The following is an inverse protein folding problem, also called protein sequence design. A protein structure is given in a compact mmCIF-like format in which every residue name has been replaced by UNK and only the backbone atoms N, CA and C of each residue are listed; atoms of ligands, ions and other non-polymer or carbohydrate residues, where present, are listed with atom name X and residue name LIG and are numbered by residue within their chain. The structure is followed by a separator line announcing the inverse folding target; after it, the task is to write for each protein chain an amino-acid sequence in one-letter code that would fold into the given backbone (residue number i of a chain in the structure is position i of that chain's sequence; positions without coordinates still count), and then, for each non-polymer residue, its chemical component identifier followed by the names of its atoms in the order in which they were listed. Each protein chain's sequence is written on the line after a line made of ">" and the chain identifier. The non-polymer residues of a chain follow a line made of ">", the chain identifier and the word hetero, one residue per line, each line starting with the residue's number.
data_IF_959408207415
#
_entry.id   IF_959408207415
#
_cell.length_a   1.000
_cell.length_b   1.000
_cell.length_c   1.000
_cell.angle_alpha   90.00
_cell.angle_beta   90.00
_cell.angle_gamma   90.00
#
_symmetry.space_group_name_H-M   'P 1'
#
loop_
_entity.id
_entity.type
_entity.pdbx_description
1 polymer ?
#
# COMPACT_ATOMS: atom_id res chain seq x y z
N UNK A 1 20.21 23.50 10.20
CA UNK A 1 18.80 23.97 9.82
C UNK A 1 17.78 22.44 9.51
N UNK A 2 16.93 22.66 10.29
CA UNK A 2 16.10 21.90 10.16
C UNK A 2 15.87 21.62 8.41
N UNK A 3 15.59 20.32 8.21
CA UNK A 3 15.36 20.01 6.93
C UNK A 3 14.02 20.14 6.48
N UNK A 4 13.38 20.69 5.31
CA UNK A 4 12.09 20.54 4.94
C UNK A 4 11.37 19.50 4.43
N UNK A 5 10.33 18.96 4.73
CA UNK A 5 9.49 17.65 4.48
C UNK A 5 8.06 18.46 4.03
N UNK A 6 8.40 18.14 2.67
CA UNK A 6 6.54 17.41 2.08
C UNK A 6 5.71 16.45 2.51
N UNK A 7 4.71 16.25 3.01
CA UNK A 7 3.95 15.42 3.29
C UNK A 7 2.75 15.33 2.09
N UNK A 8 2.84 14.41 1.24
CA UNK A 8 2.97 14.66 -0.32
C UNK A 8 1.46 13.91 -0.12
N UNK A 9 0.20 14.05 -0.36
CA UNK A 9 -1.09 13.45 -0.24
C UNK A 9 -2.12 14.17 -1.18
N UNK A 10 -3.51 13.21 -1.05
CA UNK A 10 -4.53 13.44 -2.14
C UNK A 10 -4.49 12.52 -3.49
N UNK A 11 -4.20 12.92 -4.32
CA UNK A 11 -3.97 11.53 -5.75
C UNK A 11 -5.52 11.70 -6.66
N UNK A 12 -5.29 11.03 -7.65
CA UNK A 12 -6.53 10.88 -8.87
C UNK A 12 -7.43 9.73 -8.70
N UNK A 13 -7.15 9.50 -7.32
CA UNK A 13 -7.47 8.03 -7.22
C UNK A 13 -9.63 8.17 -6.07
N UNK A 14 -10.19 7.04 -5.76
CA UNK A 14 -11.01 7.37 -4.86
C UNK A 14 -10.67 7.28 -3.66
N UNK A 15 -9.45 6.96 -3.16
CA UNK A 15 -8.48 6.82 -1.75
C UNK A 15 -7.91 8.29 -1.65
N UNK A 16 -8.53 9.54 -1.93
CA UNK A 16 -8.29 11.04 -2.11
C UNK A 16 -8.36 11.60 -0.61
N UNK A 17 -9.43 10.97 0.02
CA UNK A 17 -9.73 11.59 1.45
C UNK A 17 -8.98 10.58 2.05
N UNK A 18 -8.74 9.49 2.37
CA UNK A 18 -7.93 8.73 2.83
C UNK A 18 -6.72 9.33 3.23
N UNK A 19 -5.93 9.21 1.78
CA UNK A 19 -4.57 10.00 1.78
C UNK A 19 -4.88 11.39 2.45
N UNK A 20 -5.07 12.36 2.54
CA UNK A 20 -5.42 13.09 3.30
C UNK A 20 -5.59 13.04 4.59
N UNK A 21 -5.99 11.99 4.86
CA UNK A 21 -6.10 11.62 6.94
C UNK A 21 -4.78 10.95 7.13
N UNK A 22 -4.19 10.10 6.10
CA UNK A 22 -2.96 9.52 6.28
C UNK A 22 -2.10 10.65 6.87
N UNK A 23 -2.11 11.62 5.82
CA UNK A 23 -0.97 12.69 5.73
C UNK A 23 -1.46 13.54 7.17
N UNK A 24 -2.49 14.13 7.73
CA UNK A 24 -2.45 14.54 9.18
C UNK A 24 -2.04 13.39 9.87
N UNK A 25 -1.96 12.14 9.61
CA UNK A 25 -1.06 10.97 10.87
C UNK A 25 -0.01 10.89 10.54
N UNK A 26 0.60 11.42 9.43
CA UNK A 26 2.24 11.48 9.52
C UNK A 26 2.69 12.69 9.86
N UNK A 27 2.01 13.60 9.68
CA UNK A 27 2.01 15.52 10.74
C UNK A 27 2.26 15.28 12.31
N UNK A 28 1.31 14.41 12.60
CA UNK A 28 1.59 13.95 13.72
C UNK A 28 2.21 13.27 14.65
N UNK A 29 3.07 12.06 14.09
CA UNK A 29 4.03 11.66 14.06
C UNK A 29 5.36 11.93 13.75
N UNK A 30 5.49 12.54 12.75
CA UNK A 30 7.26 13.19 12.78
C UNK A 30 7.72 14.06 13.87
N UNK A 31 8.83 14.40 13.96
CA UNK A 31 9.27 15.45 15.04
C UNK A 31 9.29 16.05 14.24
N UNK A 32 8.96 17.29 14.67
CA UNK A 32 8.38 18.73 14.26
C UNK A 32 9.62 19.59 15.37
N UNK A 33 10.78 18.85 16.13
CA UNK A 33 11.75 19.68 16.84
C UNK A 33 13.23 19.75 15.68
N UNK A 34 12.87 18.68 14.61
CA UNK A 34 14.03 18.21 14.06
C UNK A 34 13.66 18.25 12.48
N UNK A 35 11.92 18.55 12.27
CA UNK A 35 11.92 19.04 10.54
C UNK A 35 11.08 20.34 10.63
N UNK A 36 10.74 20.52 9.29
CA UNK A 36 9.66 21.88 9.27
C UNK A 36 8.96 20.64 7.74
N UNK A 37 7.31 21.10 8.62
CA UNK A 37 6.89 19.78 7.84
C UNK A 37 5.66 20.72 6.95
N UNK A 38 5.45 19.94 5.71
CA UNK A 38 4.32 21.28 4.79
C UNK A 38 3.85 19.82 4.09
N UNK A 39 2.34 20.00 4.22
CA UNK A 39 1.67 19.20 3.57
C UNK A 39 0.92 19.71 2.33
N UNK A 40 1.67 19.06 1.41
CA UNK A 40 1.37 19.26 0.01
C UNK A 40 0.21 18.24 -1.06
N UNK A 41 -1.16 19.14 -0.88
CA UNK A 41 -2.02 18.34 -1.92
C UNK A 41 -1.83 18.51 -3.17
N UNK A 42 -2.13 17.07 -4.08
CA UNK A 42 -2.11 17.13 -5.07
C UNK A 42 -3.21 16.41 -5.28
N UNK A 43 -4.13 17.13 -6.87
CA UNK A 43 -5.04 16.56 -7.55
C UNK A 43 -5.15 16.86 -8.78
N UNK A 44 -4.85 15.93 -10.03
CA UNK A 44 -4.56 16.46 -11.11
C UNK A 44 -3.28 17.24 -11.60
N UNK A 45 -3.41 18.46 -12.08
CA UNK A 45 -2.48 19.29 -12.22
C UNK A 45 -2.16 20.33 -11.40
N UNK A 46 -3.31 20.35 -9.73
CA UNK A 46 -3.42 21.38 -9.04
C UNK A 46 -2.85 20.96 -7.90
N UNK A 47 -1.73 21.41 -7.56
CA UNK A 47 -0.68 21.42 -6.47
C UNK A 47 -0.28 22.36 -5.85
N UNK A 48 -0.54 22.29 -4.28
CA UNK A 48 -0.72 23.62 -3.49
C UNK A 48 -0.48 23.00 -2.16
N UNK A 49 0.48 23.64 -1.34
CA UNK A 49 1.14 23.41 0.09
C UNK A 49 -0.18 23.65 0.67
N UNK A 50 -0.91 23.40 1.78
CA UNK A 50 -1.66 24.02 2.68
C UNK A 50 -0.98 24.36 4.24
N UNK A 51 -1.07 25.64 4.37
CA UNK A 51 -0.59 26.72 4.89
C UNK A 51 -1.13 26.73 6.52
N UNK A 52 -1.00 26.78 7.19
CA UNK A 52 -1.29 26.88 8.59
C UNK A 52 -2.45 27.93 8.89
N UNK A 53 -3.16 28.81 8.15
CA UNK A 53 -3.78 30.29 8.31
C UNK A 53 -4.94 29.10 7.20
N UNK A 54 -4.36 28.57 6.85
CA UNK A 54 -5.71 28.24 5.75
C UNK A 54 -5.70 28.50 4.48
N UNK A 55 -4.50 29.15 3.95
CA UNK A 55 -4.02 29.49 3.06
C UNK A 55 -3.65 28.40 1.73
N UNK A 56 -3.51 28.62 0.58
CA UNK A 56 -3.18 27.43 -0.61
C UNK A 56 -1.90 28.56 -1.16
N UNK A 57 -0.60 28.20 -1.35
CA UNK A 57 0.66 28.03 -1.76
C UNK A 57 0.60 26.99 -3.02
N UNK A 58 0.82 27.51 -4.36
CA UNK A 58 1.04 26.71 -5.12
C UNK A 58 2.28 26.22 -5.50
N UNK A 59 2.74 25.32 -5.94
CA UNK A 59 4.02 24.24 -6.04
C UNK A 59 4.13 24.97 -7.45
N UNK A 60 5.13 25.17 -8.01
CA UNK A 60 6.20 25.01 -9.08
C UNK A 60 6.40 23.49 -9.23
N UNK A 61 5.88 23.10 -10.25
CA UNK A 61 6.19 21.58 -10.56
C UNK A 61 7.31 21.63 -11.21
N UNK A 62 7.98 22.40 -11.78
CA UNK A 62 9.71 22.23 -12.34
C UNK A 62 10.68 21.62 -11.73
N UNK A 63 10.48 22.20 -10.40
CA UNK A 63 11.16 21.83 -9.08
C UNK A 63 10.64 21.78 -7.30
N UNK A 64 9.48 21.08 -7.55
CA UNK A 64 8.74 20.95 -6.51
C UNK A 64 8.91 21.73 -5.21
N UNK A 65 8.92 23.63 -5.71
CA UNK A 65 9.14 24.04 -4.43
C UNK A 65 7.73 25.09 -4.49
N UNK A 66 7.40 25.93 -3.45
CA UNK A 66 6.63 27.32 -3.60
C UNK A 66 6.94 28.19 -2.69
N UNK A 67 6.33 29.33 -2.82
CA UNK A 67 6.84 30.65 -2.17
C UNK A 67 6.07 31.36 -1.47
N UNK A 68 6.42 31.64 -0.12
CA UNK A 68 6.23 31.43 1.42
C UNK A 68 6.46 33.21 1.68
N UNK A 69 5.59 34.26 1.84
CA UNK A 69 6.29 35.61 2.41
C UNK A 69 7.31 36.06 1.52
N UNK A 70 7.31 35.38 0.26
CA UNK A 70 8.13 36.18 -0.87
C UNK A 70 9.22 35.68 -1.00
N UNK A 71 9.90 34.40 -0.11
CA UNK A 71 11.01 33.50 -0.28
C UNK A 71 10.51 32.28 -0.99
N UNK A 72 11.37 31.63 -2.05
CA UNK A 72 11.45 30.34 -2.24
C UNK A 72 11.64 29.36 -1.27
N UNK A 73 10.90 28.21 -1.19
CA UNK A 73 11.12 26.79 0.22
C UNK A 73 11.17 25.67 -1.14
N UNK A 74 12.27 25.05 -0.69
CA UNK A 74 12.66 23.62 -1.46
C UNK A 74 12.16 22.61 -0.55
N UNK A 75 12.18 21.49 -0.74
CA UNK A 75 11.98 20.18 0.41
C UNK A 75 13.20 19.11 -0.23
N UNK A 76 13.51 19.21 1.47
CA UNK A 76 14.73 17.98 1.34
C UNK A 76 14.19 16.88 1.26
N UNK A 77 13.07 16.16 1.19
CA UNK A 77 12.70 15.16 1.52
C UNK A 77 11.02 15.27 1.38
N UNK A 78 10.53 14.37 0.42
CA UNK A 78 9.08 14.40 0.32
C UNK A 78 8.21 12.54 0.71
N UNK A 79 7.73 12.24 1.89
CA UNK A 79 6.63 11.55 2.36
C UNK A 79 5.58 11.51 1.60
N UNK A 80 5.86 10.65 0.66
CA UNK A 80 4.54 9.83 0.11
C UNK A 80 3.47 9.39 0.68
N UNK A 81 2.20 9.78 0.83
CA UNK A 81 0.97 8.85 1.28
C UNK A 81 -0.42 8.52 0.45
N UNK A 82 -0.07 9.41 -0.67
CA UNK A 82 -1.30 8.85 -1.92
C UNK A 82 -1.12 7.42 -1.76
N UNK A 83 -2.42 7.06 -1.93
CA UNK A 83 -3.27 5.65 -2.25
C UNK A 83 -3.18 5.99 -3.82
N UNK A 84 -2.48 4.71 -4.54
CA UNK A 84 -3.31 4.49 -5.71
C UNK A 84 -2.36 6.01 -6.66
N UNK A 85 -3.17 5.80 -7.56
CA UNK A 85 -2.22 6.96 -8.68
C UNK A 85 -1.81 8.27 -8.14
N UNK A 86 -1.18 9.21 -8.36
CA UNK A 86 0.17 8.98 -8.68
C UNK A 86 1.51 8.01 -7.98
N UNK A 87 0.61 8.03 -6.18
CA UNK A 87 1.98 7.51 -5.14
C UNK A 87 2.30 6.31 -5.38
N UNK A 88 1.53 5.49 -5.61
CA UNK A 88 1.62 3.81 -6.04
C UNK A 88 2.18 3.28 -6.76
N UNK A 89 1.99 3.81 -8.16
CA UNK A 89 2.62 3.19 -9.76
C UNK A 89 3.63 3.42 -9.87
N UNK A 90 4.90 4.28 -9.45
CA UNK A 90 5.46 4.73 -9.69
C UNK A 90 5.86 6.05 -10.84
N UNK A 91 4.82 6.81 -10.74
CA UNK A 91 4.86 8.23 -11.08
C UNK A 91 5.38 9.41 -10.72
N UNK A 92 4.89 9.30 -8.96
CA UNK A 92 5.71 10.07 -8.49
C UNK A 92 6.72 10.21 -8.04
N UNK A 93 7.27 8.75 -7.65
CA UNK A 93 8.20 8.49 -7.65
C UNK A 93 9.60 8.80 -8.88
N UNK A 94 9.29 8.47 -9.85
CA UNK A 94 9.97 8.97 -11.40
C UNK A 94 10.17 10.42 -11.09
N UNK A 95 9.21 11.00 -10.91
CA UNK A 95 9.09 12.63 -10.79
C UNK A 95 10.00 13.29 -9.93
N UNK A 96 10.09 12.50 -8.40
CA UNK A 96 10.73 12.93 -7.81
C UNK A 96 12.42 12.57 -7.72
N UNK A 97 12.94 11.25 -8.57
CA UNK A 97 14.17 11.29 -8.84
C UNK A 97 14.95 12.20 -9.89
N UNK A 98 14.02 12.71 -11.30
CA UNK A 98 14.23 13.42 -11.92
C UNK A 98 15.02 14.63 -10.86
N UNK A 99 14.05 15.05 -10.15
CA UNK A 99 14.22 16.17 -9.62
C UNK A 99 15.76 15.79 -7.98
N UNK A 100 15.75 14.90 -7.96
CA UNK A 100 16.82 14.53 -6.82
C UNK A 100 16.13 14.75 -5.22
N UNK A 101 15.47 14.69 -5.33
CA UNK A 101 14.17 15.03 -4.12
C UNK A 101 14.31 12.87 -3.58
N UNK A 102 14.94 13.13 -2.15
CA UNK A 102 14.82 11.80 -2.05
C UNK A 102 12.82 11.65 -1.05
N UNK A 103 12.66 10.49 -0.97
CA UNK A 103 11.37 10.16 -0.87
C UNK A 103 11.17 8.82 -0.09
N UNK A 104 9.94 8.84 0.65
CA UNK A 104 9.98 7.74 1.69
C UNK A 104 9.63 6.31 1.66
N UNK A 105 9.20 5.93 0.28
CA UNK A 105 8.43 4.97 -0.21
C UNK A 105 9.32 3.99 -1.39
N UNK A 106 8.87 2.75 -1.42
CA UNK A 106 9.59 2.41 -3.15
C UNK A 106 9.47 2.51 -4.06
N UNK A 107 11.33 2.55 -4.73
CA UNK A 107 11.26 3.25 -6.29
C UNK A 107 10.81 2.68 -6.82
N UNK A 108 10.45 2.96 -8.17
CA UNK A 108 9.38 3.38 -9.45
C UNK A 108 9.22 1.61 -9.65
N UNK A 109 10.18 0.96 -9.68
CA UNK A 109 10.22 -0.07 -10.43
C UNK A 109 9.31 -1.36 -8.81
N UNK A 110 9.56 -1.45 -8.30
CA UNK A 110 8.72 -1.61 -6.86
C UNK A 110 7.36 -1.37 -7.06
N UNK A 111 7.72 0.13 -6.45
CA UNK A 111 6.13 0.44 -6.40
C UNK A 111 5.43 0.09 -7.85
N UNK A 112 5.45 0.33 -9.18
CA UNK A 112 4.93 -0.41 -10.26
C UNK A 112 4.58 -1.48 -10.25
N UNK A 113 5.41 -2.47 -9.92
CA UNK A 113 4.79 -3.97 -9.83
C UNK A 113 4.15 -4.55 -8.84
N UNK A 114 4.44 -3.69 -7.70
CA UNK A 114 3.58 -4.03 -6.18
C UNK A 114 2.17 -3.40 -6.49
N UNK A 115 1.95 -2.18 -7.38
CA UNK A 115 0.75 -2.16 -7.38
C UNK A 115 -0.24 -2.47 -8.21
N UNK A 116 0.29 -3.51 -9.33
CA UNK A 116 -0.29 -4.18 -9.99
C UNK A 116 -0.20 -5.78 -9.39
N UNK A 117 -1.20 -5.96 -9.05
CA UNK A 117 -1.41 -7.44 -8.37
C UNK A 117 -0.99 -8.81 -8.85
N UNK A 118 -1.85 -8.62 -9.76
CA UNK A 118 -1.33 -10.17 -11.11
C UNK A 118 0.61 -9.80 -11.13
N UNK A 119 0.95 -9.03 -11.32
CA UNK A 119 2.72 -8.93 -12.27
C UNK A 119 3.01 -9.06 -10.47
N UNK A 120 2.60 -8.50 -9.62
CA UNK A 120 3.72 -8.96 -8.18
C UNK A 120 3.47 -10.20 -7.69
N UNK A 121 2.26 -10.68 -7.98
CA UNK A 121 2.32 -12.14 -7.38
C UNK A 121 2.62 -12.87 -7.90
N UNK A 122 2.80 -12.95 -9.49
CA UNK A 122 3.62 -13.74 -10.60
C UNK A 122 5.46 -13.38 -10.37
N UNK A 123 5.73 -12.12 -10.17
CA UNK A 123 6.89 -12.11 -9.98
C UNK A 123 7.29 -12.74 -8.93
N UNK A 124 6.80 -12.89 -7.31
CA UNK A 124 7.05 -13.18 -6.40
C UNK A 124 6.91 -14.62 -6.20
N UNK A 125 6.07 -15.51 -7.06
CA UNK A 125 5.92 -16.85 -7.71
C UNK A 125 7.71 -17.12 -8.34
N UNK A 126 7.98 -16.94 -8.95
CA UNK A 126 9.09 -17.40 -9.28
C UNK A 126 10.27 -16.95 -8.37
N UNK A 127 10.22 -16.43 -6.93
CA UNK A 127 11.57 -16.86 -6.32
C UNK A 127 10.52 -17.82 -4.85
N UNK A 128 9.68 -18.46 -5.30
CA UNK A 128 8.80 -19.42 -4.07
C UNK A 128 7.88 -18.65 -3.42
N UNK A 129 7.62 -18.03 -3.46
CA UNK A 129 6.31 -17.50 -2.59
C UNK A 129 5.09 -17.85 -3.10
N UNK A 130 4.51 -18.34 -2.60
CA UNK A 130 2.90 -19.33 -2.71
C UNK A 130 1.94 -18.12 -2.56
N UNK A 131 1.07 -18.03 -3.92
CA UNK A 131 -0.13 -17.32 -4.34
C UNK A 131 -1.25 -18.37 -4.90
N UNK A 132 -2.25 -17.79 -4.77
CA UNK A 132 -3.32 -17.90 -5.60
C UNK A 132 -3.35 -18.46 -6.65
N UNK A 133 -3.61 -19.41 -7.46
CA UNK A 133 -4.17 -19.74 -9.01
C UNK A 133 -4.75 -18.44 -9.65
N UNK A 134 -4.05 -17.78 -10.35
CA UNK A 134 -4.67 -16.92 -11.41
C UNK A 134 -4.74 -16.72 -12.99
N UNK A 135 -5.76 -15.92 -13.30
CA UNK A 135 -5.47 -15.70 -14.95
C UNK A 135 -5.76 -14.06 -15.03
N UNK A 136 -4.93 -13.51 -15.74
CA UNK A 136 -4.99 -12.30 -15.93
C UNK A 136 -5.74 -11.89 -17.79
N UNK A 137 -7.05 -10.94 -17.66
CA UNK A 137 -7.60 -10.70 -18.66
C UNK A 137 -7.44 -9.32 -18.99
N UNK A 138 -6.86 -8.91 -20.19
CA UNK A 138 -7.09 -7.65 -20.84
C UNK A 138 -7.93 -6.83 -21.72
N UNK A 139 -8.40 -6.01 -21.75
CA UNK A 139 -9.45 -5.64 -22.39
C UNK A 139 -9.47 -5.78 -23.96
N UNK A 140 -10.30 -6.59 -24.31
CA UNK A 140 -10.42 -7.24 -25.51
C UNK A 140 -10.75 -8.53 -25.47
N UNK A 141 -9.86 -9.18 -24.41
CA UNK A 141 -9.95 -10.53 -24.68
C UNK A 141 -11.28 -11.13 -23.69
N UNK A 142 -11.58 -12.35 -24.22
CA UNK A 142 -12.91 -13.23 -23.56
C UNK A 142 -12.56 -14.09 -23.00
N UNK A 143 -12.97 -14.64 -21.78
CA UNK A 143 -12.85 -16.20 -21.26
C UNK A 143 -14.17 -16.92 -21.36
N UNK A 144 -14.27 -18.17 -21.23
CA UNK A 144 -15.46 -18.95 -21.09
C UNK A 144 -15.34 -18.86 -19.23
N UNK A 145 -16.74 -19.44 -19.35
CA UNK A 145 -16.71 -20.18 -18.31
C UNK A 145 -16.67 -21.27 -17.62
N UNK A 146 -15.83 -22.48 -18.45
CA UNK A 146 -15.34 -23.41 -18.71
C UNK A 146 -14.43 -23.07 -18.04
N UNK A 147 -13.91 -22.26 -18.98
CA UNK A 147 -11.82 -21.83 -18.91
C UNK A 147 -11.86 -21.92 -17.59
N UNK A 148 -12.92 -20.78 -16.79
CA UNK A 148 -12.31 -19.99 -15.38
C UNK A 148 -12.99 -21.53 -14.44
N UNK A 149 -13.36 -22.08 -14.89
CA UNK A 149 -14.06 -23.15 -14.05
C UNK A 149 -12.73 -24.34 -13.91
N UNK A 150 -12.12 -24.53 -15.16
CA UNK A 150 -11.48 -25.74 -15.14
C UNK A 150 -9.76 -25.05 -14.65
N UNK A 151 -9.39 -24.13 -14.85
CA UNK A 151 -8.27 -23.36 -14.85
C UNK A 151 -7.92 -22.79 -12.64
N UNK A 152 -8.94 -22.28 -12.59
CA UNK A 152 -9.15 -21.83 -10.94
C UNK A 152 -10.27 -22.38 -10.19
N UNK A 153 -11.54 -22.80 -10.90
CA UNK A 153 -12.36 -23.48 -9.85
C UNK A 153 -13.68 -22.68 -9.15
N UNK A 154 -14.39 -22.60 -8.56
CA UNK A 154 -15.41 -21.97 -7.61
C UNK A 154 -14.70 -22.14 -6.27
N UNK A 155 -15.48 -21.53 -4.88
CA UNK A 155 -15.20 -20.13 -4.90
C UNK A 155 -13.82 -19.62 -5.84
N UNK A 156 -14.44 -18.18 -6.40
CA UNK A 156 -13.01 -17.41 -6.67
C UNK A 156 -13.37 -15.92 -6.45
N UNK A 157 -12.43 -15.19 -6.69
CA UNK A 157 -12.52 -13.53 -6.80
C UNK A 157 -11.99 -13.21 -7.98
N UNK A 158 -12.93 -12.42 -8.58
CA UNK A 158 -12.86 -11.75 -9.66
C UNK A 158 -12.68 -10.23 -9.66
N UNK A 159 -11.11 -8.93 -10.10
CA UNK A 159 -11.59 -8.19 -9.38
C UNK A 159 -10.10 -7.44 -10.48
N UNK A 160 -10.03 -6.07 -10.43
CA UNK A 160 -9.32 -5.08 -11.41
C UNK A 160 -8.31 -5.99 -10.64
N UNK A 161 -6.76 -5.86 -11.82
CA UNK A 161 -5.41 -5.79 -11.36
C UNK A 161 -4.84 -4.85 -11.09
N UNK A 162 -5.83 -3.43 -11.48
CA UNK A 162 -4.47 -2.31 -10.90
C UNK A 162 -5.64 -1.62 -9.55
N UNK A 163 -5.75 -0.88 -8.44
CA UNK A 163 -6.41 -0.47 -7.99
C UNK A 163 -6.25 -1.11 -6.54
N UNK A 164 -7.20 0.04 -5.20
CA UNK A 164 -7.25 -0.32 -3.86
C UNK A 164 -8.64 -0.52 -3.94
N UNK A 165 -9.10 -0.45 -2.55
CA UNK A 165 -9.95 -0.69 -1.57
C UNK A 165 -11.19 -1.34 -1.86
N UNK A 166 -10.99 -2.10 -2.37
CA UNK A 166 -11.97 -3.12 -3.27
C UNK A 166 -12.79 -3.03 -4.66
N UNK A 167 -12.82 -1.60 -4.46
CA UNK A 167 -13.84 -1.40 -5.88
C UNK A 167 -13.71 -2.31 -6.99
N UNK A 168 -14.70 -2.80 -7.54
CA UNK A 168 -14.83 -3.50 -8.55
C UNK A 168 -14.70 -5.47 -8.54
N UNK A 169 -14.53 -5.62 -7.08
CA UNK A 169 -13.98 -7.10 -6.42
C UNK A 169 -15.31 -7.26 -6.50
N UNK A 170 -15.89 -9.25 -6.81
CA UNK A 170 -16.68 -9.73 -6.74
C UNK A 170 -16.10 -11.05 -6.05
N UNK A 171 -16.46 -12.13 -5.29
CA UNK A 171 -16.86 -12.74 -4.98
C UNK A 171 -17.55 -13.52 -5.49
N UNK A 172 -17.24 -14.80 -6.82
CA UNK A 172 -17.98 -15.40 -7.47
C UNK A 172 -18.21 -17.05 -6.77
N UNK A 173 -19.14 -17.32 -6.60
CA UNK A 173 -19.87 -18.75 -6.24
C UNK A 173 -20.47 -19.49 -6.60
N UNK A 174 -20.86 -19.30 -8.09
CA UNK A 174 -21.71 -19.68 -9.44
C UNK A 174 -21.11 -19.58 -10.37
N UNK A 175 -21.15 -20.24 -10.85
CA UNK A 175 -21.23 -20.19 -13.04
C UNK A 175 -21.77 -19.19 -13.20
N UNK A 176 -22.94 -18.83 -13.51
CA UNK A 176 -23.56 -17.56 -13.76
C UNK A 176 -23.13 -16.07 -13.43
N UNK A 177 -22.32 -15.84 -12.47
CA UNK A 177 -21.99 -15.19 -11.75
C UNK A 177 -20.73 -14.58 -12.55
N UNK A 178 -20.04 -15.32 -13.26
CA UNK A 178 -18.73 -15.01 -13.73
C UNK A 178 -18.90 -13.56 -14.94
N UNK A 179 -19.22 -13.88 -15.54
CA UNK A 179 -19.09 -12.98 -16.58
C UNK A 179 -19.92 -11.44 -16.54
N UNK A 180 -21.34 -11.76 -15.64
CA UNK A 180 -21.39 -10.36 -14.62
C UNK A 180 -20.14 -9.74 -14.03
N UNK A 181 -19.55 -10.52 -13.08
CA UNK A 181 -18.28 -9.66 -12.24
C UNK A 181 -17.26 -9.91 -13.27
N UNK A 182 -16.81 -10.19 -14.68
CA UNK A 182 -15.66 -9.45 -14.72
C UNK A 182 -16.18 -8.29 -16.02
N UNK A 183 -17.39 -8.21 -16.38
CA UNK A 183 -17.99 -7.21 -17.28
C UNK A 183 -17.85 -5.83 -15.78
N UNK A 184 -18.33 -5.97 -14.85
CA UNK A 184 -18.28 -5.02 -13.52
C UNK A 184 -16.63 -4.23 -13.27
N UNK A 185 -15.57 -5.72 -13.19
CA UNK A 185 -14.40 -5.37 -12.71
C UNK A 185 -13.67 -4.32 -14.16
N UNK A 186 -14.11 -4.43 -15.16
CA UNK A 186 -13.16 -4.21 -16.86
C UNK A 186 -14.08 -2.56 -16.80
N UNK A 187 -15.32 -2.73 -16.27
CA UNK A 187 -15.56 -1.04 -15.69
C UNK A 187 -14.99 -0.23 -14.83
N UNK A 188 -14.07 -0.78 -13.80
CA UNK A 188 -13.29 -0.11 -13.30
C UNK A 188 -11.94 -0.38 -13.86
N UNK A 189 -11.83 -1.19 -14.70
CA UNK A 189 -9.69 -1.28 -15.24
C UNK A 189 -9.82 -1.61 -16.52
N UNK A 190 -8.66 -1.68 -17.18
CA UNK A 190 -8.32 -2.40 -18.58
C UNK A 190 -8.10 -3.66 -18.02
N UNK A 191 -6.96 -4.53 -16.82
CA UNK A 191 -6.83 -5.28 -16.75
C UNK A 191 -7.53 -6.17 -16.13
N UNK A 192 -8.20 -7.15 -15.69
CA UNK A 192 -8.83 -8.24 -14.78
C UNK A 192 -8.08 -9.26 -14.50
N UNK A 193 -8.10 -9.43 -13.13
CA UNK A 193 -7.77 -10.61 -12.06
C UNK A 193 -8.76 -11.41 -12.10
N UNK A 194 -9.19 -12.96 -12.65
CA UNK A 194 -10.01 -14.09 -11.83
C UNK A 194 -9.03 -14.76 -10.93
N UNK A 195 -9.18 -14.92 -9.70
CA UNK A 195 -8.04 -15.57 -8.34
C UNK A 195 -8.95 -16.36 -7.46
N UNK A 196 -8.68 -17.74 -8.12
CA UNK A 196 -8.88 -19.00 -6.82
C UNK A 196 -9.31 -17.85 -5.00
N UNK A 197 -9.98 -18.70 -4.95
CA UNK A 197 -10.71 -18.41 -3.09
C UNK A 197 -9.62 -19.09 -2.53
N UNK A 198 -9.13 -18.16 -1.39
CA UNK A 198 -7.70 -19.14 -0.42
C UNK A 198 -8.77 -19.35 0.57
N UNK A 199 -9.23 -19.92 1.07
CA UNK A 199 -10.18 -20.38 2.71
C UNK A 199 -8.71 -20.16 3.69
N UNK A 200 -9.42 -19.23 4.72
CA UNK A 200 -7.85 -19.35 5.55
C UNK A 200 -8.44 -18.06 6.50
N UNK A 201 -7.42 -17.77 7.33
CA UNK A 201 -7.01 -16.72 8.33
C UNK A 201 -6.47 -15.58 7.39
N UNK A 202 -6.71 -14.55 7.57
CA UNK A 202 -6.25 -13.47 7.18
C UNK A 202 -5.40 -12.42 7.69
N UNK A 203 -3.90 -12.28 7.19
CA UNK A 203 -3.29 -11.49 8.39
C UNK A 203 -2.41 -10.93 7.80
N UNK A 204 -2.16 -9.31 8.30
CA UNK A 204 -1.06 -8.93 7.55
C UNK A 204 0.15 -8.42 8.40
N UNK A 205 1.28 -8.28 7.72
CA UNK A 205 2.38 -7.68 8.45
C UNK A 205 3.42 -6.74 7.94
N UNK A 206 3.70 -5.68 8.76
CA UNK A 206 4.35 -4.47 8.53
C UNK A 206 5.90 -4.62 8.40
N UNK A 207 6.98 -3.95 7.45
CA UNK A 207 8.08 -4.42 7.45
C UNK A 207 8.86 -3.38 7.21
N UNK A 208 9.57 -2.76 7.99
CA UNK A 208 11.06 -1.37 6.77
C UNK A 208 11.90 -1.66 7.29
N UNK A 209 13.35 -0.97 6.91
CA UNK A 209 14.65 -1.73 6.65
C UNK A 209 15.53 -0.40 6.42
N UNK A 210 16.63 0.11 7.11
CA UNK A 210 17.31 0.69 6.70
C UNK A 210 19.11 0.18 6.44
N UNK A 211 19.91 1.02 6.63
CA UNK A 211 21.55 0.64 6.29
C UNK A 211 21.71 -0.05 8.06
N UNK A 212 21.13 0.26 8.96
CA UNK A 212 21.36 -0.66 10.33
C UNK A 212 20.56 -0.83 10.97
N UNK A 213 19.40 -1.18 10.68
CA UNK A 213 18.20 -1.76 11.47
C UNK A 213 16.99 -2.82 10.14
N UNK A 214 16.65 -3.73 10.30
CA UNK A 214 15.67 -4.75 9.71
C UNK A 214 14.84 -4.79 10.83
N UNK A 215 13.29 -4.21 10.61
CA UNK A 215 12.48 -4.03 11.53
C UNK A 215 10.90 -5.31 10.88
N UNK A 216 10.91 -5.83 11.59
CA UNK A 216 9.15 -6.80 10.64
C UNK A 216 8.56 -6.44 12.25
N UNK A 217 7.48 -6.08 11.85
CA UNK A 217 6.45 -5.48 13.13
C UNK A 217 5.81 -6.69 13.47
N UNK A 218 5.17 -6.83 14.58
CA UNK A 218 4.01 -7.87 14.89
C UNK A 218 2.71 -8.57 13.91
N UNK A 219 2.04 -9.39 13.80
CA UNK A 219 1.17 -9.45 12.82
C UNK A 219 0.31 -9.17 13.61
N UNK A 220 -0.87 -8.77 12.14
CA UNK A 220 -2.40 -8.07 12.87
C UNK A 220 -3.18 -9.12 12.30
N UNK A 221 -3.93 -10.19 12.92
CA UNK A 221 -5.27 -10.72 12.32
C UNK A 221 -6.37 -10.30 11.99
N UNK A 222 -6.55 -9.94 10.59
CA UNK A 222 -8.20 -9.57 10.40
C UNK A 222 -9.35 -9.97 10.27
N UNK A 223 -10.39 -10.19 11.26
CA UNK A 223 -11.02 -10.90 11.46
C UNK A 223 -12.24 -10.21 10.33
N UNK A 224 -12.87 -10.31 9.25
CA UNK A 224 -14.08 -9.65 8.72
C UNK A 224 -15.39 -9.86 9.32
N UNK A 225 -16.72 -9.86 9.27
CA UNK A 225 -17.61 -9.42 9.47
C UNK A 225 -18.63 -10.13 8.27
N UNK A 226 -18.03 -9.31 7.14
CA UNK A 226 -18.27 -9.66 6.10
C UNK A 226 -17.54 -11.48 5.60
N UNK A 227 -18.07 -11.52 4.11
CA UNK A 227 -18.05 -12.54 2.99
C UNK A 227 -16.20 -12.78 2.74
N UNK A 228 -15.64 -11.17 2.90
CA UNK A 228 -14.35 -11.19 2.85
C UNK A 228 -14.27 -9.53 3.38
N UNK A 229 -12.80 -9.29 3.51
CA UNK A 229 -12.36 -7.92 3.67
C UNK A 229 -12.43 -6.60 3.02
N UNK A 230 -13.86 -6.64 3.08
CA UNK A 230 -14.13 -5.07 1.77
C UNK A 230 -13.95 -3.57 2.03
N UNK A 231 -14.70 -3.09 1.31
CA UNK A 231 -14.82 -1.33 2.08
C UNK A 231 -15.15 -1.13 2.81
N UNK A 232 -16.55 -1.80 3.24
CA UNK A 232 -17.22 -1.44 4.56
C UNK A 232 -16.27 -2.51 5.80
N UNK A 233 -15.85 -3.41 5.63
CA UNK A 233 -14.80 -4.11 6.67
C UNK A 233 -13.82 -3.24 7.16
N UNK A 234 -13.20 -2.03 5.97
CA UNK A 234 -11.69 -1.40 6.33
C UNK A 234 -11.95 -0.12 6.65
N UNK A 235 -12.82 0.47 6.59
CA UNK A 235 -13.18 2.20 6.87
C UNK A 235 -14.67 1.74 7.41
N UNK A 236 -15.58 1.11 8.06
CA UNK A 236 -16.83 1.13 8.65
C UNK A 236 -17.06 0.54 9.69
N UNK A 237 -15.66 -0.06 10.36
CA UNK A 237 -15.84 -1.04 11.35
C UNK A 237 -16.13 -2.20 11.43
N UNK A 238 -16.88 -3.01 10.16
CA UNK A 238 -17.13 -4.74 9.65
C UNK A 238 -15.83 -5.73 10.15
N UNK A 239 -15.07 -5.38 10.91
CA UNK A 239 -13.96 -6.16 11.23
C UNK A 239 -13.14 -5.62 12.29
N UNK A 240 -12.74 -6.98 13.15
CA UNK A 240 -11.93 -6.86 14.01
C UNK A 240 -10.37 -7.04 13.76
N UNK A 241 -9.73 -5.79 14.24
CA UNK A 241 -8.22 -6.10 13.69
C UNK A 241 -7.21 -6.47 15.18
N UNK A 242 -6.77 -7.81 15.35
CA UNK A 242 -6.22 -8.37 16.62
C UNK A 242 -4.69 -8.31 15.88
N UNK A 243 -3.88 -7.37 17.32
CA UNK A 243 -2.59 -7.47 17.36
C UNK A 243 -2.06 -7.59 18.83
N UNK A 244 -1.15 -8.75 18.52
CA UNK A 244 -0.52 -9.64 17.70
C UNK A 244 -1.67 -10.89 17.40
N UNK A 245 -1.52 -10.98 16.22
CA UNK A 245 -2.47 -12.00 15.48
C UNK A 245 -2.66 -13.41 16.71
N UNK A 246 -3.67 -14.17 16.96
CA UNK A 246 -3.58 -15.23 17.56
C UNK A 246 -3.69 -16.63 16.93
N UNK A 247 -2.15 -16.42 16.40
CA UNK A 247 -1.09 -17.69 15.36
C UNK A 247 0.05 -18.20 16.43
N UNK A 248 0.38 -19.34 15.76
CA UNK A 248 1.43 -20.28 16.69
C UNK A 248 2.84 -18.97 16.50
N UNK A 249 3.82 -19.14 17.73
CA UNK A 249 4.76 -18.59 17.81
C UNK A 249 6.17 -19.21 16.31
N UNK A 250 5.58 -20.59 15.91
CA UNK A 250 6.51 -20.53 14.73
C UNK A 250 5.75 -20.20 13.46
N UNK A 251 4.76 -20.29 13.04
CA UNK A 251 4.20 -19.24 12.34
C UNK A 251 3.97 -18.03 12.14
N UNK A 252 3.97 -17.45 13.56
CA UNK A 252 4.21 -15.92 12.90
C UNK A 252 6.33 -15.46 12.99
N UNK A 253 7.11 -17.15 13.14
CA UNK A 253 8.18 -16.35 12.22
C UNK A 253 8.18 -16.61 11.23
N UNK A 254 7.55 -17.60 10.52
CA UNK A 254 7.63 -18.23 9.07
C UNK A 254 7.27 -16.54 8.25
N UNK A 255 5.91 -16.14 8.96
CA UNK A 255 5.49 -15.16 8.05
C UNK A 255 6.39 -13.50 8.20
N UNK A 256 7.26 -13.53 9.30
CA UNK A 256 8.09 -12.28 9.24
C UNK A 256 8.87 -12.78 8.80
N UNK A 257 10.00 -14.17 8.57
CA UNK A 257 10.77 -14.40 7.62
C UNK A 257 10.08 -14.31 5.96
N UNK A 258 9.25 -14.62 5.82
CA UNK A 258 9.14 -14.42 4.30
C UNK A 258 8.37 -12.63 4.25
N UNK A 259 8.34 -11.81 4.91
CA UNK A 259 7.86 -10.67 5.38
C UNK A 259 9.14 -9.91 4.47
N UNK A 260 10.48 -10.49 5.26
CA UNK A 260 11.39 -9.94 5.50
C UNK A 260 12.20 -10.39 4.17
N UNK A 261 12.06 -11.00 3.51
CA UNK A 261 12.46 -11.80 1.93
C UNK A 261 11.22 -11.35 1.40
N UNK A 262 10.29 -10.87 1.15
CA UNK A 262 9.60 -9.98 0.37
C UNK A 262 10.12 -8.63 -0.29
N UNK A 263 10.64 -8.48 1.40
CA UNK A 263 11.22 -6.88 1.20
C UNK A 263 12.59 -6.80 0.43
N UNK A 264 13.62 -7.74 0.15
CA UNK A 264 14.80 -7.80 -0.22
C UNK A 264 14.64 -8.58 -1.77
N UNK A 265 13.23 -9.36 -1.54
CA UNK A 265 13.43 -9.53 -3.07
C UNK A 265 12.61 -8.27 -4.15
N UNK A 266 11.49 -7.95 -3.47
CA UNK A 266 11.29 -6.08 -4.21
C UNK A 266 12.28 -5.25 -4.16
N UNK A 267 13.48 -5.36 -3.60
CA UNK A 267 14.17 -3.45 -3.57
C UNK A 267 13.79 -2.97 -2.36
N UNK A 268 12.79 -3.22 -1.84
CA UNK A 268 11.53 -2.19 -1.12
C UNK A 268 12.67 -1.45 -0.17
N UNK A 269 12.05 -0.49 -0.15
CA UNK A 269 12.08 1.14 0.54
C UNK A 269 11.08 1.79 1.26
N UNK A 270 11.65 2.18 3.03
CA UNK A 270 10.23 2.87 3.59
C UNK A 270 9.40 1.45 4.39
N UNK A 271 8.44 1.91 4.75
CA UNK A 271 7.54 0.86 5.24
C UNK A 271 6.50 0.03 4.05
N UNK A 272 6.72 -0.83 3.95
CA UNK A 272 5.49 -2.23 3.08
C UNK A 272 4.79 -2.70 4.83
N UNK A 273 3.33 -3.21 3.57
CA UNK A 273 2.47 -4.09 4.05
C UNK A 273 2.15 -5.12 3.55
N UNK A 274 2.51 -6.41 4.18
CA UNK A 274 2.31 -7.64 2.78
C UNK A 274 1.08 -8.29 3.73
N UNK A 275 0.12 -8.83 3.03
CA UNK A 275 -1.03 -9.29 3.43
C UNK A 275 -0.92 -10.62 2.73
N UNK A 276 -1.27 -11.60 3.69
CA UNK A 276 -1.71 -13.74 3.71
C UNK A 276 -2.55 -13.86 3.86
N UNK A 277 -2.89 -14.86 3.95
CA UNK A 277 -3.82 -15.70 3.99
C UNK A 277 -3.34 -17.32 4.35
N UNK A 278 -3.69 -17.08 5.57
CA UNK A 278 -2.98 -18.81 5.69
C UNK A 278 -4.45 -19.81 5.91
N UNK A 279 -4.21 -20.47 4.81
CA UNK A 279 -5.21 -21.65 4.18
C UNK A 279 -4.10 -23.27 5.42
N UNK A 280 -4.99 -23.93 5.34
CA UNK A 280 -5.34 -25.30 5.63
C UNK A 280 -3.92 -25.86 5.81
N UNK A 281 -3.30 -26.58 7.07
CA UNK A 281 -1.60 -26.69 7.03
C UNK A 281 -0.76 -25.78 7.55
N UNK A 282 -1.47 -24.49 7.54
CA UNK A 282 -0.43 -23.80 8.35
C UNK A 282 0.33 -22.93 6.90
N UNK A 283 -0.04 -23.18 5.73
CA UNK A 283 0.67 -22.51 4.33
C UNK A 283 0.23 -21.51 4.16
N UNK A 284 1.14 -20.37 4.20
CA UNK A 284 1.29 -18.91 4.16
C UNK A 284 1.61 -18.61 2.39
N UNK A 285 0.31 -17.89 1.96
CA UNK A 285 0.18 -17.86 0.91
C UNK A 285 -0.37 -15.82 0.38
N UNK A 286 0.19 -15.31 -0.30
CA UNK A 286 0.55 -14.10 -0.44
C UNK A 286 -1.09 -13.65 -1.18
N UNK A 287 -1.56 -12.42 -0.58
CA UNK A 287 -2.30 -11.98 -0.88
C UNK A 287 -2.40 -10.56 -2.24
N UNK A 288 -1.21 -9.47 -1.37
CA UNK A 288 -1.13 -7.96 -1.95
C UNK A 288 0.69 -7.60 -1.19
N UNK A 289 0.94 -7.00 -1.60
CA UNK A 289 1.84 -5.89 -1.37
C UNK A 289 1.97 -4.43 -1.06
N UNK A 290 1.64 -3.64 0.06
CA UNK A 290 1.23 -2.57 -0.12
C UNK A 290 2.86 -1.58 0.04
N UNK A 291 2.79 -0.71 -0.58
CA UNK A 291 4.08 -0.02 -0.29
C UNK A 291 4.03 1.77 0.08
N UNK A 292 3.06 2.33 0.31
CA UNK A 292 2.23 3.18 0.77
C UNK A 292 1.21 3.10 2.22
N UNK A 293 1.53 2.13 3.00
CA UNK A 293 0.29 1.92 3.77
C UNK A 293 -0.27 2.86 4.54
N UNK A 294 -1.45 2.78 4.76
CA UNK A 294 -2.44 3.73 5.88
C UNK A 294 -1.59 3.96 6.69
N UNK A 295 -1.77 5.32 7.43
CA UNK A 295 -0.92 6.04 8.45
C UNK A 295 -2.04 6.75 9.58
N UNK A 296 -3.41 6.76 9.43
CA UNK A 296 -4.09 7.04 10.61
C UNK A 296 -3.80 6.35 11.84
N UNK A 297 -3.94 6.72 13.00
CA UNK A 297 -3.59 6.22 14.24
C UNK A 297 -4.48 4.76 14.50
N UNK A 298 -5.14 4.55 13.63
CA UNK A 298 -6.31 3.17 13.92
C UNK A 298 -5.56 2.16 12.26
N UNK A 299 -4.48 2.79 11.64
CA UNK A 299 -4.35 1.90 10.87
C UNK A 299 -3.27 0.88 11.33
N UNK A 300 -2.86 -0.69 10.29
CA UNK A 300 -2.21 -1.33 10.95
C UNK A 300 -0.89 -1.31 11.04
N UNK A 301 -0.09 -0.16 10.13
CA UNK A 301 0.94 -0.23 10.91
C UNK A 301 1.40 0.61 11.88
N UNK A 302 0.43 1.65 12.00
CA UNK A 302 0.89 2.24 13.72
C UNK A 302 0.43 1.39 14.97
N UNK A 303 -0.88 0.39 14.49
CA UNK A 303 -1.08 -0.65 15.40
C UNK A 303 -0.25 -1.41 15.92
N UNK A 304 0.86 -2.00 14.45
CA UNK A 304 1.91 -2.92 14.68
C UNK A 304 2.78 -1.98 15.10
N UNK A 305 3.47 -0.87 15.11
CA UNK A 305 4.43 0.23 16.24
C UNK A 305 3.74 -0.24 17.39
N UNK A 306 2.97 0.23 17.91
CA UNK A 306 2.62 0.09 19.46
C UNK A 306 3.17 -1.24 19.69
N UNK A 307 2.26 -2.12 19.27
CA UNK A 307 2.28 -3.60 19.49
C UNK A 307 3.58 -3.66 20.12
N UNK A 308 4.85 -3.56 19.04
CA UNK A 308 6.60 -3.49 19.32
C UNK A 308 6.61 -2.67 20.11
N UNK A 309 5.91 -1.71 21.10
CA UNK A 309 6.65 -1.38 21.78
C UNK A 309 8.17 0.10 21.39
N UNK A 310 7.23 0.41 20.19
CA UNK A 310 8.03 1.27 18.93
C UNK A 310 7.22 2.58 19.44
N UNK A 311 7.74 3.38 18.81
CA UNK A 311 7.38 5.23 18.68
C UNK A 311 7.06 5.42 16.83
N UNK A 312 5.84 5.73 16.46
CA UNK A 312 6.38 6.05 15.40
C UNK A 312 6.82 7.12 14.88
N UNK A 313 7.39 8.40 15.98
CA UNK A 313 8.45 9.69 15.56
C UNK A 313 9.50 8.87 15.28
N UNK A 314 9.82 7.35 16.37
CA UNK A 314 10.86 7.06 15.97
C UNK A 314 11.52 6.07 14.45
N UNK A 315 10.07 5.44 14.14
CA UNK A 315 10.18 4.87 13.09
C UNK A 315 9.88 5.95 11.46
N UNK A 316 9.55 6.69 11.48
CA UNK A 316 9.40 7.95 10.69
C UNK A 316 10.97 8.41 10.29
N UNK A 317 10.99 9.19 11.66
CA UNK A 317 12.67 9.35 11.34
C UNK A 317 13.55 8.27 11.47
N UNK A 318 14.19 7.37 11.28
CA UNK A 318 14.47 5.92 10.92
C UNK A 318 14.39 6.06 9.38
N UNK A 319 13.35 5.67 8.45
CA UNK A 319 13.23 6.53 6.94
C UNK A 319 13.19 7.56 6.75
N UNK A 320 13.59 8.80 7.29
CA UNK A 320 14.15 9.90 6.89
C UNK A 320 15.73 10.08 6.67
N UNK A 321 16.07 9.81 7.77
CA UNK A 321 17.42 10.41 8.17
C UNK A 321 18.15 8.65 7.19
N UNK A 322 17.20 8.02 6.87
CA UNK A 322 18.41 6.20 6.09
C UNK A 322 18.41 6.90 4.44
N UNK A 323 17.55 8.44 4.17
CA UNK A 323 18.48 8.57 2.95
C UNK A 323 19.53 9.43 2.25
N UNK A 324 19.69 10.09 3.85
CA UNK A 324 20.98 10.79 4.39
C UNK A 324 22.12 10.77 4.66
N UNK A 325 21.76 8.89 5.24
CA UNK A 325 23.36 8.31 5.76
C UNK A 325 24.08 7.93 4.61
N UNK A 326 25.53 8.39 4.32
CA UNK A 326 26.47 8.08 3.37
C UNK A 326 26.61 6.34 2.98
#
# INVERSE_FOLDING_TARGET
>A
MKRTIAIVAGGDTSEFHVSLRSAQGIYSFIDKEKYTLYIVEMHGLDWHVQLPDGAKAPVDRNDFSFVLDGEKVTFDFAYITIHGTPGEDGRLQGYFDMLHIPYSCCGVLAASLTYDKFACNQYLKGFGVRIAESLLLRGGQSVTDEDVMEKIGLPCFIKPSLGGSSFGVTKVTAKEQIQPAIAKAFAEAQEVVVEAFMDGTEITCGCYKTKDKSVVFPITEVVSYNEYFDYEAKYNGASDEITPARISDDLTRRVQTLTSAIYDILGAYGIIRVDYIITEGEKINLLEVNTTPGMTATSFIPQQVRAAGMEMKDVMTDIIENKFKD
#
